data_IF_129167032742
#
_entry.id   IF_129167032742
#
_cell.length_a   1.000
_cell.length_b   1.000
_cell.length_c   1.000
_cell.angle_alpha   90.00
_cell.angle_beta   90.00
_cell.angle_gamma   90.00
#
_symmetry.space_group_name_H-M   'P 1'
#
loop_
_entity.id
_entity.type
_entity.pdbx_description
1 polymer ?
#
# COMPACT_ATOMS: atom_id res chain seq x y z
N UNK A 1 -36.73 23.86 10.26
CA UNK A 1 -36.19 22.41 9.61
C UNK A 1 -36.43 21.90 8.56
N UNK A 2 -35.74 21.71 7.70
CA UNK A 2 -36.19 20.74 6.67
C UNK A 2 -34.50 20.91 5.83
N UNK A 3 -33.46 19.83 5.94
CA UNK A 3 -33.11 18.53 5.40
C UNK A 3 -32.83 19.04 4.04
N UNK A 4 -31.24 18.59 4.03
CA UNK A 4 -30.36 18.97 3.33
C UNK A 4 -30.40 17.54 2.48
N UNK A 5 -30.69 16.90 1.36
CA UNK A 5 -30.83 15.49 0.64
C UNK A 5 -29.60 15.88 0.41
N UNK A 6 -28.57 14.90 1.11
CA UNK A 6 -27.08 14.43 0.55
C UNK A 6 -26.87 13.49 -0.30
N UNK A 7 -28.13 13.65 -1.28
CA UNK A 7 -27.98 12.37 -2.56
C UNK A 7 -27.33 13.36 -3.99
N UNK A 8 -27.30 14.60 -3.91
CA UNK A 8 -26.45 14.88 -5.06
C UNK A 8 -24.97 14.84 -5.90
N UNK A 9 -24.04 14.63 -4.87
CA UNK A 9 -23.11 14.01 -5.43
C UNK A 9 -22.28 12.95 -5.62
N UNK A 10 -23.43 12.13 -5.97
CA UNK A 10 -23.26 10.48 -6.44
C UNK A 10 -23.22 10.47 -7.74
N UNK A 11 -24.04 11.22 -8.73
CA UNK A 11 -24.01 11.05 -9.84
C UNK A 11 -23.50 11.98 -11.22
N UNK A 12 -22.67 12.18 -10.71
CA UNK A 12 -21.40 12.82 -11.38
C UNK A 12 -19.80 11.56 -11.64
N UNK A 13 -20.03 10.85 -10.53
CA UNK A 13 -19.62 9.32 -11.15
C UNK A 13 -19.37 8.88 -11.70
N UNK A 14 -20.86 8.54 -12.09
CA UNK A 14 -21.39 7.54 -13.34
C UNK A 14 -21.14 7.72 -14.75
N UNK A 15 -20.67 8.68 -15.01
CA UNK A 15 -20.58 9.29 -16.91
C UNK A 15 -19.34 8.43 -17.37
N UNK A 16 -18.27 8.29 -16.37
CA UNK A 16 -17.17 7.88 -17.22
C UNK A 16 -16.61 5.97 -17.61
N UNK A 17 -17.10 5.28 -16.70
CA UNK A 17 -17.19 4.11 -16.88
C UNK A 17 -18.08 3.22 -17.72
N UNK A 18 -19.49 3.76 -17.38
CA UNK A 18 -20.36 3.06 -19.07
C UNK A 18 -20.03 3.40 -20.39
N UNK A 19 -19.27 4.52 -20.64
CA UNK A 19 -19.15 5.07 -21.63
C UNK A 19 -17.91 3.79 -22.69
N UNK A 20 -16.94 3.09 -21.82
CA UNK A 20 -15.87 2.74 -21.84
C UNK A 20 -15.85 1.14 -21.69
N UNK A 21 -16.78 0.02 -20.95
CA UNK A 21 -17.46 -0.82 -20.42
C UNK A 21 -15.87 -1.51 -19.97
N UNK A 22 -15.23 -0.76 -19.20
CA UNK A 22 -13.74 -1.43 -18.56
C UNK A 22 -13.96 -0.87 -17.44
N UNK A 23 -14.38 -1.80 -15.92
CA UNK A 23 -13.77 -2.48 -14.89
C UNK A 23 -12.37 -2.60 -14.67
N UNK A 24 -11.55 -1.16 -14.16
CA UNK A 24 -10.16 -2.00 -13.85
C UNK A 24 -10.55 -2.39 -12.15
N UNK A 25 -10.57 -3.69 -11.98
CA UNK A 25 -10.41 -4.25 -10.92
C UNK A 25 -9.38 -3.88 -10.39
N UNK A 26 -9.48 -3.26 -8.96
CA UNK A 26 -8.42 -3.34 -8.15
C UNK A 26 -7.89 -4.63 -7.77
N UNK A 27 -7.00 -5.29 -7.79
CA UNK A 27 -6.47 -6.63 -6.77
C UNK A 27 -6.08 -6.14 -5.68
N UNK A 28 -7.06 -6.25 -4.28
CA UNK A 28 -6.33 -6.16 -3.07
C UNK A 28 -4.95 -6.81 -2.82
N UNK A 29 -4.01 -5.93 -2.26
CA UNK A 29 -3.07 -6.81 -2.13
C UNK A 29 -2.99 -7.17 -0.83
N UNK A 30 -2.85 -9.01 -0.48
CA UNK A 30 -2.14 -9.67 0.28
C UNK A 30 -1.32 -9.35 1.04
N UNK A 31 -1.44 -10.25 2.11
CA UNK A 31 -0.45 -10.17 3.42
C UNK A 31 0.91 -10.67 2.37
N UNK A 32 1.13 -12.03 1.77
CA UNK A 32 2.01 -12.49 1.24
C UNK A 32 3.15 -11.46 0.10
N UNK A 33 2.25 -10.97 -0.98
CA UNK A 33 2.30 -10.07 -1.68
C UNK A 33 3.07 -8.68 -1.27
N UNK A 34 2.63 -8.20 0.10
CA UNK A 34 3.06 -7.28 0.37
C UNK A 34 4.55 -7.66 1.53
N UNK A 35 4.92 -8.62 1.96
CA UNK A 35 5.84 -8.96 2.82
C UNK A 35 7.17 -9.29 1.65
N UNK A 36 6.58 -9.99 0.58
CA UNK A 36 7.21 -10.34 -0.64
C UNK A 36 7.91 -9.56 -1.18
N UNK A 37 7.15 -8.22 -1.41
CA UNK A 37 7.43 -6.59 -2.17
C UNK A 37 8.90 -5.96 -1.05
N UNK A 38 8.47 -6.22 0.17
CA UNK A 38 9.68 -5.65 1.16
C UNK A 38 10.64 -6.84 0.89
N UNK A 39 10.50 -8.37 1.00
CA UNK A 39 11.64 -9.05 0.95
C UNK A 39 12.30 -8.89 -0.80
N UNK A 40 12.16 -8.34 -1.91
CA UNK A 40 12.36 -7.97 -3.13
C UNK A 40 13.84 -6.92 -2.93
N UNK A 41 12.91 -5.51 -2.30
CA UNK A 41 13.23 -4.74 -2.02
C UNK A 41 14.83 -4.66 -1.23
N UNK A 42 14.29 -5.47 0.75
CA UNK A 42 15.50 -5.47 1.25
C UNK A 42 16.80 -6.43 0.07
N UNK A 43 16.59 -7.46 -0.57
CA UNK A 43 17.08 -8.15 -1.84
C UNK A 43 18.12 -7.16 -2.65
N UNK A 44 17.43 -6.53 -3.30
CA UNK A 44 18.13 -5.13 -4.22
C UNK A 44 18.97 -4.78 -3.89
N UNK A 45 18.66 -4.11 -2.64
CA UNK A 45 19.54 -2.91 -1.95
C UNK A 45 20.67 -3.63 -0.51
N UNK A 46 20.18 -4.89 -0.78
CA UNK A 46 21.34 -5.45 0.82
C UNK A 46 20.83 -5.06 1.77
N UNK A 47 19.58 -5.07 2.22
CA UNK A 47 19.56 -4.68 3.72
C UNK A 47 19.44 -5.58 4.27
N UNK A 48 20.33 -6.13 5.06
CA UNK A 48 19.70 -7.58 6.34
C UNK A 48 19.38 -7.34 7.65
N UNK A 49 18.26 -8.00 7.63
CA UNK A 49 17.17 -7.85 8.73
C UNK A 49 16.82 -9.57 9.03
N UNK A 50 16.44 -9.92 10.27
CA UNK A 50 16.14 -11.24 10.42
C UNK A 50 14.54 -11.31 10.18
N UNK A 51 14.13 -12.50 9.42
CA UNK A 51 12.56 -12.50 8.96
C UNK A 51 11.95 -12.47 9.61
N UNK A 52 11.94 -12.76 11.02
CA UNK A 52 10.49 -13.14 11.89
C UNK A 52 10.21 -11.25 12.13
N UNK A 53 11.34 -10.48 12.33
CA UNK A 53 12.02 -9.33 12.90
C UNK A 53 11.01 -8.66 11.30
N UNK A 54 11.65 -8.73 10.38
CA UNK A 54 10.88 -8.03 9.51
C UNK A 54 9.50 -8.19 9.11
N UNK A 55 8.95 -9.35 9.01
CA UNK A 55 7.36 -9.52 9.09
C UNK A 55 6.95 -8.96 9.85
N UNK A 56 7.15 -9.11 11.37
CA UNK A 56 6.28 -8.33 12.83
C UNK A 56 5.82 -6.41 12.53
N UNK A 57 7.89 -6.03 12.41
CA UNK A 57 7.37 -4.65 11.66
C UNK A 57 6.81 -4.21 10.38
N UNK A 58 6.77 -5.02 9.80
CA UNK A 58 6.09 -4.77 8.39
C UNK A 58 4.56 -4.75 8.35
N UNK A 59 4.07 -5.77 9.55
CA UNK A 59 2.80 -6.09 9.78
C UNK A 59 2.17 -4.69 10.44
N UNK A 60 3.31 -4.53 11.71
CA UNK A 60 2.90 -3.51 12.56
C UNK A 60 2.72 -1.92 11.46
N UNK A 61 3.37 -2.02 10.84
CA UNK A 61 3.43 -0.61 10.12
C UNK A 61 2.61 -0.64 8.96
N UNK A 62 1.88 -1.58 8.02
CA UNK A 62 0.92 -1.75 7.25
C UNK A 62 -0.08 -1.37 8.41
N UNK A 63 -0.38 -1.65 9.82
CA UNK A 63 -1.58 -1.45 10.12
C UNK A 63 -1.98 -0.29 10.50
N UNK A 64 -0.56 0.80 10.94
CA UNK A 64 -0.86 1.84 11.05
C UNK A 64 -0.96 3.16 10.17
N UNK A 65 -0.64 2.78 8.46
CA UNK A 65 -1.00 2.83 7.66
C UNK A 65 -2.38 2.39 7.03
N UNK A 66 -3.03 1.47 7.86
CA UNK A 66 -4.52 1.68 7.81
C UNK A 66 -4.72 0.66 6.18
N UNK A 67 -3.73 0.36 5.45
CA UNK A 67 -3.59 -0.48 4.08
C UNK A 67 -2.25 -1.10 3.62
N UNK A 68 -2.39 -2.36 3.28
CA UNK A 68 -1.37 -3.17 2.30
C UNK A 68 -1.14 -2.87 0.72
N UNK A 69 0.34 -2.36 0.23
CA UNK A 69 0.12 -1.96 -1.12
C UNK A 69 1.30 -1.55 -1.14
N UNK A 70 2.10 -1.59 -2.48
CA UNK A 70 3.41 -1.14 -2.89
C UNK A 70 3.83 -0.08 -2.85
N UNK A 71 3.23 0.59 -2.28
CA UNK A 71 3.34 2.38 -1.81
C UNK A 71 4.04 1.60 -0.08
N UNK A 72 3.12 1.58 0.41
CA UNK A 72 3.36 1.49 2.06
C UNK A 72 4.24 0.42 2.07
N UNK A 73 5.05 -0.67 1.60
CA UNK A 73 5.81 -1.46 1.42
C UNK A 73 7.45 -0.93 1.30
N UNK A 74 7.09 0.22 0.15
CA UNK A 74 8.03 0.94 -0.21
C UNK A 74 8.69 2.16 0.59
N UNK A 75 7.29 2.69 1.33
CA UNK A 75 7.75 3.80 2.92
C UNK A 75 8.47 2.92 3.77
N UNK A 76 8.10 1.02 4.29
CA UNK A 76 8.43 1.03 5.36
C UNK A 76 10.12 0.47 5.04
N UNK A 77 9.91 -0.07 3.70
CA UNK A 77 11.86 -0.47 3.21
C UNK A 77 13.01 0.63 3.33
N UNK A 78 11.89 1.89 2.68
CA UNK A 78 13.17 3.22 2.99
C UNK A 78 13.07 3.66 4.23
N UNK A 79 12.50 3.49 5.46
CA UNK A 79 12.41 3.44 6.58
C UNK A 79 13.64 2.97 7.30
N UNK A 80 13.08 1.24 7.22
CA UNK A 80 14.22 0.35 6.81
C UNK A 80 15.34 0.35 6.89
N UNK A 81 15.68 0.41 5.39
CA UNK A 81 16.77 1.15 4.76
C UNK A 81 17.47 2.39 5.97
N UNK A 82 17.12 3.13 6.27
CA UNK A 82 17.56 4.18 6.89
C UNK A 82 18.06 4.03 8.20
N UNK A 83 17.74 3.40 8.82
CA UNK A 83 17.75 2.77 10.12
C UNK A 83 19.03 2.01 10.04
N UNK A 84 18.97 0.98 9.12
CA UNK A 84 19.87 0.17 8.67
C UNK A 84 21.26 1.07 8.01
N UNK A 85 21.42 2.39 7.70
CA UNK A 85 22.46 2.92 7.09
C UNK A 85 22.75 2.76 5.77
N UNK A 86 21.83 2.24 5.26
CA UNK A 86 21.87 1.89 3.48
C UNK A 86 21.29 3.51 2.79
N UNK A 87 22.12 3.76 1.78
CA UNK A 87 21.36 5.27 0.80
C UNK A 87 20.41 4.30 -0.21
N UNK A 88 19.65 4.92 -0.13
CA UNK A 88 18.63 4.40 -1.76
C UNK A 88 19.15 5.51 -2.32
N UNK A 89 20.02 5.48 -3.77
CA UNK A 89 20.65 6.36 -4.86
C UNK A 89 19.56 7.18 -5.53
#
# INVERSE_FOLDING_TARGET
GSAINPSEAVEEKVSLSDRFGLWLGFHACSQDEYLDMIRGYCAAYGVETDEETLRAEALEWATTRGSRSGRVAWQYFTDLAGRKGVSLG
#
